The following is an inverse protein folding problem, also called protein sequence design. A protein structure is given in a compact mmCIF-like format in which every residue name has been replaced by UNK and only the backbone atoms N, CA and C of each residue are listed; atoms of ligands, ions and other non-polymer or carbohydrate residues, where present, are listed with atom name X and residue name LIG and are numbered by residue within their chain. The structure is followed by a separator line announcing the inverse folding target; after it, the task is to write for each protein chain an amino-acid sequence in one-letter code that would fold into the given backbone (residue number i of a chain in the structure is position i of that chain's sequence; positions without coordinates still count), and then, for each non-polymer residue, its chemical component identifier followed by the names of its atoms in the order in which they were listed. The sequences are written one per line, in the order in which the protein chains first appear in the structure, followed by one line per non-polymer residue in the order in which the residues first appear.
data_IF_422844126744
#
_entry.id   IF_422844126744
#
_cell.length_a   1.000
_cell.length_b   1.000
_cell.length_c   1.000
_cell.angle_alpha   90.00
_cell.angle_beta   90.00
_cell.angle_gamma   90.00
#
_symmetry.space_group_name_H-M   'P 1'
#
loop_
_entity.id
_entity.type
_entity.pdbx_description
1 polymer ?
#
# COMPACT_ATOMS: atom_id res chain seq x y z
N UNK A 1 -21.97 11.02 -47.95
CA UNK A 1 -22.02 10.86 -46.86
C UNK A 1 -22.79 12.36 -46.03
N UNK A 2 -22.54 13.61 -45.99
CA UNK A 2 -23.08 14.66 -45.38
C UNK A 2 -24.26 14.99 -45.99
N UNK A 3 -24.89 14.41 -46.97
CA UNK A 3 -26.41 14.39 -47.32
C UNK A 3 -27.45 13.05 -46.92
N UNK A 4 -26.55 11.89 -46.72
CA UNK A 4 -27.28 10.43 -46.34
C UNK A 4 -27.29 10.67 -44.61
N UNK A 5 -25.71 11.33 -44.08
CA UNK A 5 -25.80 11.41 -42.48
C UNK A 5 -26.43 12.34 -42.52
N UNK A 6 -27.35 13.55 -42.66
CA UNK A 6 -27.59 14.72 -41.89
C UNK A 6 -27.90 14.67 -40.62
N UNK A 7 -28.55 13.62 -39.99
CA UNK A 7 -29.76 14.01 -39.53
C UNK A 7 -28.53 13.45 -37.88
N UNK A 8 -27.50 12.40 -37.71
CA UNK A 8 -26.44 12.50 -36.89
C UNK A 8 -25.35 13.78 -36.99
N UNK A 9 -25.21 14.45 -37.90
CA UNK A 9 -24.02 15.21 -38.14
C UNK A 9 -25.38 16.40 -37.31
N UNK A 10 -26.09 16.96 -37.57
CA UNK A 10 -27.27 18.03 -37.02
C UNK A 10 -27.45 17.74 -35.66
N UNK A 11 -27.55 16.45 -34.64
CA UNK A 11 -27.60 16.25 -33.64
C UNK A 11 -26.14 15.89 -32.74
N UNK A 12 -25.18 16.48 -33.36
CA UNK A 12 -23.84 16.51 -33.20
C UNK A 12 -22.90 15.53 -32.62
N UNK A 13 -23.36 14.37 -33.10
CA UNK A 13 -22.96 12.99 -33.09
C UNK A 13 -21.93 12.43 -34.00
N UNK A 14 -21.93 12.96 -34.87
CA UNK A 14 -20.34 13.04 -35.75
C UNK A 14 -20.16 14.74 -36.16
N UNK A 15 -18.92 14.50 -36.57
CA UNK A 15 -18.05 15.61 -37.60
C UNK A 15 -17.51 14.82 -38.63
N UNK A 16 -17.37 15.73 -39.66
CA UNK A 16 -16.78 14.73 -40.85
C UNK A 16 -15.81 15.97 -41.78
N UNK A 17 -14.27 15.73 -41.44
CA UNK A 17 -13.58 16.13 -42.07
C UNK A 17 -13.18 15.44 -43.69
N UNK A 18 -13.28 15.97 -44.57
CA UNK A 18 -12.87 15.05 -45.96
C UNK A 18 -10.87 15.24 -46.19
N UNK A 19 -10.68 14.40 -47.14
CA UNK A 19 -9.37 14.49 -47.40
C UNK A 19 -9.41 14.06 -49.16
N UNK A 20 -8.50 14.48 -50.19
CA UNK A 20 -8.83 13.97 -51.33
C UNK A 20 -8.02 12.56 -51.55
N UNK A 21 -6.79 12.22 -50.58
CA UNK A 21 -6.14 11.15 -51.19
C UNK A 21 -5.52 10.96 -49.75
N UNK A 22 -4.24 10.22 -49.70
CA UNK A 22 -3.83 9.73 -48.26
C UNK A 22 -3.04 10.69 -47.64
N UNK A 23 -2.27 11.38 -48.75
CA UNK A 23 -1.25 12.57 -48.11
C UNK A 23 -2.19 13.62 -47.20
N UNK A 24 -3.36 14.21 -48.17
CA UNK A 24 -4.26 15.38 -47.35
C UNK A 24 -4.72 14.64 -46.23
N UNK A 25 -4.95 13.21 -46.07
CA UNK A 25 -5.84 12.78 -44.60
C UNK A 25 -4.49 13.09 -43.29
N UNK A 26 -3.25 12.04 -43.98
CA UNK A 26 -2.27 12.54 -43.09
C UNK A 26 -1.89 14.05 -42.33
N UNK A 27 -2.06 14.85 -43.75
CA UNK A 27 -1.79 16.09 -43.15
C UNK A 27 -3.19 16.75 -42.10
N UNK A 28 -4.40 16.63 -42.60
CA UNK A 28 -5.65 16.52 -41.39
C UNK A 28 -5.21 16.25 -40.22
N UNK A 29 -4.73 14.35 -40.18
CA UNK A 29 -4.69 13.88 -38.59
C UNK A 29 -3.92 15.07 -38.28
N UNK A 30 -2.54 15.33 -38.58
CA UNK A 30 -1.35 16.28 -38.00
C UNK A 30 -2.43 17.48 -36.80
N UNK A 31 -3.23 18.20 -37.94
CA UNK A 31 -4.21 19.41 -37.85
C UNK A 31 -4.84 19.46 -36.07
N UNK A 32 -5.68 18.46 -36.61
CA UNK A 32 -7.08 17.68 -36.09
C UNK A 32 -6.76 15.96 -35.19
N UNK A 33 -6.44 16.65 -33.68
CA UNK A 33 -6.13 15.76 -33.05
C UNK A 33 -7.28 15.42 -32.23
N UNK A 34 -8.30 15.67 -32.97
CA UNK A 34 -9.79 15.35 -32.13
C UNK A 34 -10.79 14.27 -33.19
N UNK A 35 -9.91 13.62 -34.27
CA UNK A 35 -10.59 12.73 -35.53
C UNK A 35 -10.51 11.08 -34.67
N UNK A 36 -11.12 10.42 -34.51
CA UNK A 36 -11.38 9.32 -33.94
C UNK A 36 -11.16 7.90 -34.81
N UNK A 37 -11.79 7.86 -35.82
CA UNK A 37 -11.39 7.62 -36.73
C UNK A 37 -11.35 7.56 -38.26
N UNK A 38 -10.84 7.34 -39.05
CA UNK A 38 -10.56 7.49 -40.33
C UNK A 38 -11.56 6.39 -41.25
N UNK A 39 -12.25 6.88 -42.55
CA UNK A 39 -13.00 5.95 -43.37
C UNK A 39 -12.18 6.28 -45.04
N UNK A 40 -11.10 5.49 -44.70
CA UNK A 40 -10.97 5.71 -46.58
C UNK A 40 -11.28 4.47 -47.57
N UNK A 41 -10.75 4.82 -48.84
CA UNK A 41 -10.94 4.31 -49.46
C UNK A 41 -9.72 3.03 -50.12
N UNK A 42 -9.41 2.32 -50.72
CA UNK A 42 -8.37 1.15 -51.16
C UNK A 42 -7.87 2.13 -51.89
N UNK A 43 -8.25 2.26 -52.96
CA UNK A 43 -8.28 2.58 -54.25
C UNK A 43 -8.35 4.23 -54.47
N UNK A 44 -7.13 4.96 -54.05
CA UNK A 44 -6.96 6.54 -54.55
C UNK A 44 -5.90 6.81 -54.77
N UNK A 45 -5.32 7.97 -55.50
CA UNK A 45 -4.46 8.74 -56.59
C UNK A 45 -3.42 9.34 -55.55
N UNK A 46 -2.33 9.20 -55.64
CA UNK A 46 -0.87 9.89 -54.83
C UNK A 46 -0.76 8.92 -53.79
N UNK A 47 -1.41 8.57 -52.72
CA UNK A 47 -1.85 7.61 -51.74
C UNK A 47 -2.41 6.83 -51.79
N UNK A 48 -2.55 5.49 -51.76
CA UNK A 48 -3.40 4.92 -51.68
C UNK A 48 -4.21 4.30 -50.05
N UNK A 49 -4.96 3.74 -49.75
CA UNK A 49 -5.86 3.43 -48.48
C UNK A 49 -4.80 2.58 -47.56
N UNK A 50 -4.31 1.17 -47.98
CA UNK A 50 -3.49 0.49 -47.49
C UNK A 50 -1.94 1.02 -46.90
N UNK A 51 -1.62 1.70 -47.36
CA UNK A 51 -0.08 2.71 -47.33
C UNK A 51 -1.02 3.68 -46.09
N UNK A 52 -1.75 4.75 -46.67
CA UNK A 52 -2.25 5.55 -45.45
C UNK A 52 -2.65 4.93 -44.43
N UNK A 53 -3.11 3.28 -44.01
CA UNK A 53 -3.64 2.37 -42.97
C UNK A 53 -2.52 2.17 -42.28
N UNK A 54 -0.93 2.05 -42.76
CA UNK A 54 0.22 1.93 -42.13
C UNK A 54 0.47 2.87 -41.77
N UNK A 55 0.57 4.20 -42.07
CA UNK A 55 1.40 5.47 -41.47
C UNK A 55 0.05 6.20 -41.04
N UNK A 56 -0.57 6.23 -40.66
CA UNK A 56 -1.62 6.04 -39.51
C UNK A 56 -1.53 6.37 -38.20
N UNK A 57 -0.88 5.20 -37.55
CA UNK A 57 -0.35 4.77 -36.20
C UNK A 57 1.22 6.13 -35.99
N UNK A 58 2.06 6.31 -37.03
CA UNK A 58 2.96 7.27 -36.76
C UNK A 58 2.66 8.53 -36.61
N UNK A 59 1.50 9.01 -36.86
CA UNK A 59 0.77 10.16 -36.89
C UNK A 59 -0.59 10.30 -35.34
N UNK A 60 -0.76 9.29 -34.97
CA UNK A 60 -1.91 8.82 -34.18
C UNK A 60 -2.47 7.15 -33.47
N UNK A 61 -1.84 7.02 -32.82
CA UNK A 61 -1.90 5.40 -32.56
C UNK A 61 -3.38 4.78 -32.47
N UNK A 62 -4.08 6.31 -31.80
CA UNK A 62 -4.95 6.05 -30.97
C UNK A 62 -5.91 6.19 -32.05
N UNK A 63 -6.14 6.33 -33.59
CA UNK A 63 -7.27 6.52 -34.92
C UNK A 63 -7.46 5.26 -34.78
N UNK A 64 -8.78 4.63 -35.32
CA UNK A 64 -8.99 3.84 -35.94
C UNK A 64 -9.28 3.66 -37.54
N UNK A 65 -9.16 2.46 -38.30
CA UNK A 65 -9.61 3.02 -39.59
C UNK A 65 -9.97 2.01 -39.85
N UNK A 66 -11.18 2.55 -40.76
CA UNK A 66 -11.90 1.75 -41.46
C UNK A 66 -12.05 1.57 -43.45
N UNK A 67 -11.87 0.46 -43.82
CA UNK A 67 -11.66 0.30 -45.31
C UNK A 67 -12.58 0.14 -46.05
N UNK A 68 -12.81 1.08 -46.66
CA UNK A 68 -13.76 0.76 -48.08
C UNK A 68 -13.10 0.36 -49.10
N UNK A 69 -13.81 -0.76 -49.98
CA UNK A 69 -13.41 -2.02 -50.92
C UNK A 69 -14.75 -2.10 -51.41
N UNK A 70 -14.17 -2.57 -52.45
CA UNK A 70 -14.41 -3.20 -53.73
C UNK A 70 -15.65 -4.32 -53.70
N UNK A 71 -16.61 -4.59 -54.10
CA UNK A 71 -17.40 -6.01 -53.80
C UNK A 71 -16.76 -7.52 -54.60
N UNK A 72 -16.19 -8.10 -53.79
CA UNK A 72 -15.54 -9.28 -54.47
C UNK A 72 -13.88 -8.94 -54.10
N UNK A 73 -13.38 -7.82 -53.69
CA UNK A 73 -12.06 -7.54 -53.46
C UNK A 73 -11.21 -8.10 -52.53
N UNK A 74 -11.40 -9.57 -52.12
CA UNK A 74 -11.27 -10.33 -51.11
C UNK A 74 -9.88 -10.29 -50.59
N UNK A 75 -9.01 -9.64 -51.81
CA UNK A 75 -7.46 -9.66 -51.57
C UNK A 75 -6.68 -8.53 -50.83
N UNK A 76 -7.81 -7.42 -51.13
CA UNK A 76 -7.04 -6.30 -50.41
C UNK A 76 -7.59 -5.96 -49.15
N UNK A 77 -8.87 -6.83 -48.88
CA UNK A 77 -9.91 -6.50 -47.55
C UNK A 77 -8.63 -7.43 -46.84
N UNK A 78 -8.51 -8.97 -47.11
CA UNK A 78 -7.51 -9.44 -46.22
C UNK A 78 -6.48 -8.72 -46.06
N UNK A 79 -6.31 -7.91 -46.63
CA UNK A 79 -4.56 -7.44 -46.55
C UNK A 79 -4.90 -6.04 -45.47
N UNK A 80 -5.91 -5.33 -45.61
CA UNK A 80 -5.84 -4.48 -44.85
C UNK A 80 -6.34 -5.12 -43.27
N UNK A 81 -7.02 -5.83 -43.16
CA UNK A 81 -7.17 -6.40 -41.95
C UNK A 81 -5.87 -6.96 -41.15
N UNK A 82 -5.08 -7.86 -42.19
CA UNK A 82 -4.09 -7.73 -41.28
C UNK A 82 -2.77 -6.81 -41.31
N UNK A 83 -3.44 -5.27 -41.82
CA UNK A 83 -2.41 -4.37 -41.28
C UNK A 83 -3.20 -3.80 -40.39
N UNK A 84 -3.99 -4.03 -39.65
CA UNK A 84 -4.88 -3.20 -38.30
C UNK A 84 -5.72 -2.18 -39.04
N UNK A 85 -6.52 -2.53 -39.88
CA UNK A 85 -7.68 -1.84 -40.48
C UNK A 85 -8.48 -2.35 -39.03
N UNK A 86 -9.36 -1.35 -38.48
CA UNK A 86 -10.55 -1.96 -37.76
C UNK A 86 -11.72 -2.47 -37.95
N UNK A 87 -12.13 -2.36 -39.04
CA UNK A 87 -13.07 -3.12 -40.15
C UNK A 87 -13.07 -2.27 -41.93
N UNK A 88 -13.83 -2.92 -41.99
CA UNK A 88 -14.03 -2.65 -43.45
C UNK A 88 -15.64 -2.73 -44.04
N UNK A 89 -15.89 -2.00 -45.29
CA UNK A 89 -17.29 -1.60 -45.84
C UNK A 89 -17.05 -2.10 -47.62
N UNK A 90 -17.97 -2.34 -47.99
CA UNK A 90 -18.30 -2.97 -49.47
C UNK A 90 -18.96 -1.84 -50.40
N UNK A 91 -18.66 -1.91 -51.40
CA UNK A 91 -19.11 -1.09 -52.49
C UNK A 91 -20.25 -1.39 -53.27
N UNK A 92 -21.19 -1.35 -53.62
CA UNK A 92 -22.01 -0.37 -53.32
C UNK A 92 -21.86 -0.09 -51.74
N UNK A 93 -22.56 1.01 -51.37
CA UNK A 93 -22.13 1.10 -49.85
C UNK A 93 -23.65 1.27 -49.48
N UNK A 94 -23.63 0.33 -48.64
CA UNK A 94 -24.76 0.32 -47.69
C UNK A 94 -25.22 1.19 -46.62
N UNK A 95 -25.81 2.20 -46.31
CA UNK A 95 -25.60 3.02 -45.30
C UNK A 95 -25.82 2.35 -43.90
N UNK A 96 -26.86 1.64 -43.96
CA UNK A 96 -27.56 0.83 -42.69
C UNK A 96 -25.78 -0.31 -42.23
N UNK A 97 -25.60 -0.68 -42.88
CA UNK A 97 -24.29 -1.53 -42.69
C UNK A 97 -22.73 -0.32 -42.14
N UNK A 98 -22.72 0.66 -42.72
CA UNK A 98 -21.53 1.66 -42.46
C UNK A 98 -21.87 2.53 -41.46
N UNK A 99 -23.32 2.63 -41.08
CA UNK A 99 -23.40 3.02 -39.53
C UNK A 99 -23.31 2.21 -38.48
N UNK A 100 -23.62 1.04 -38.45
CA UNK A 100 -23.27 0.35 -38.03
C UNK A 100 -21.64 -0.52 -37.28
N UNK A 101 -20.86 -0.38 -38.58
CA UNK A 101 -19.33 -0.16 -38.48
C UNK A 101 -19.09 1.34 -38.02
N UNK A 102 -19.28 2.55 -38.20
CA UNK A 102 -18.83 3.62 -37.21
C UNK A 102 -19.02 3.86 -36.06
N UNK A 103 -20.84 3.53 -35.36
CA UNK A 103 -21.02 3.32 -34.12
C UNK A 103 -20.24 2.41 -33.43
N UNK A 104 -20.20 1.41 -33.98
CA UNK A 104 -18.71 -0.17 -33.64
C UNK A 104 -18.01 0.40 -32.77
N UNK A 105 -17.15 1.01 -34.13
CA UNK A 105 -15.86 1.62 -34.27
C UNK A 105 -16.00 2.75 -33.04
N UNK A 106 -16.54 3.82 -33.01
CA UNK A 106 -16.57 4.79 -31.86
C UNK A 106 -16.98 4.28 -30.67
N UNK A 107 -17.57 3.02 -30.30
CA UNK A 107 -18.11 3.02 -28.76
C UNK A 107 -17.04 1.80 -28.48
N UNK A 108 -16.22 1.58 -29.77
CA UNK A 108 -14.91 1.05 -29.15
C UNK A 108 -13.79 1.74 -28.76
N UNK A 109 -13.60 2.95 -29.48
CA UNK A 109 -12.63 4.06 -28.97
C UNK A 109 -12.92 4.70 -27.82
N UNK A 110 -14.17 4.98 -27.40
CA UNK A 110 -14.46 5.42 -26.03
C UNK A 110 -14.16 4.38 -24.80
N UNK A 111 -14.62 3.16 -25.35
CA UNK A 111 -14.05 1.87 -24.34
C UNK A 111 -12.38 1.81 -24.18
N UNK A 112 -11.90 2.49 -24.56
CA UNK A 112 -10.41 2.20 -24.63
C UNK A 112 -9.86 3.25 -23.97
N UNK A 113 -10.43 4.64 -24.63
CA UNK A 113 -10.04 5.80 -23.84
C UNK A 113 -10.85 6.26 -22.54
N UNK A 114 -11.81 4.65 -21.99
CA UNK A 114 -11.90 5.49 -20.64
C UNK A 114 -11.30 4.16 -20.12
N UNK A 115 -10.55 3.13 -20.56
CA UNK A 115 -9.96 2.06 -19.64
C UNK A 115 -8.58 2.77 -19.94
N UNK A 116 -7.63 3.79 -20.17
CA UNK A 116 -6.63 4.35 -20.38
C UNK A 116 -6.60 5.00 -19.65
N UNK A 117 -7.86 5.90 -19.39
CA UNK A 117 -7.74 7.16 -18.41
C UNK A 117 -8.11 6.09 -16.94
N UNK A 118 -8.75 5.04 -16.53
CA UNK A 118 -8.85 4.98 -15.31
C UNK A 118 -7.30 3.93 -15.19
N UNK A 119 -6.63 3.75 -16.12
CA UNK A 119 -5.33 2.89 -15.73
C UNK A 119 -4.47 4.11 -14.81
N UNK A 120 -4.55 5.10 -16.14
CA UNK A 120 -3.46 6.15 -15.72
C UNK A 120 -4.16 7.09 -13.93
N UNK A 121 -4.97 7.08 -14.07
CA UNK A 121 -5.31 7.25 -12.42
C UNK A 121 -4.71 6.14 -11.37
N UNK A 122 -5.01 4.82 -11.16
CA UNK A 122 -4.54 4.06 -10.84
C UNK A 122 -3.02 4.26 -10.62
N UNK A 123 -2.37 4.06 -11.46
CA UNK A 123 -1.09 5.08 -11.61
C UNK A 123 -0.57 5.87 -10.92
N UNK A 124 -1.51 6.63 -10.90
CA UNK A 124 -0.79 8.18 -10.25
C UNK A 124 -1.94 8.03 -8.66
N UNK A 125 -2.46 6.96 -8.40
CA UNK A 125 -2.64 6.42 -7.03
C UNK A 125 -1.34 5.54 -6.27
N UNK A 126 -1.05 4.77 -7.30
CA UNK A 126 -0.03 3.68 -6.60
C UNK A 126 1.04 4.67 -6.52
N UNK A 127 1.09 5.72 -6.97
CA UNK A 127 2.49 6.45 -6.89
C UNK A 127 2.84 7.32 -5.61
N UNK A 128 1.42 7.90 -5.49
CA UNK A 128 1.34 8.51 -4.00
C UNK A 128 1.29 7.64 -2.63
N UNK A 129 0.49 6.37 -3.18
CA UNK A 129 0.92 5.42 -1.79
C UNK A 129 1.96 5.15 -1.50
N UNK A 130 2.99 4.71 -2.30
CA UNK A 130 4.46 4.23 -2.28
C UNK A 130 4.83 5.72 -1.99
N UNK A 131 4.54 6.50 -1.96
CA UNK A 131 5.31 8.13 -1.83
C UNK A 131 4.60 7.86 0.14
N UNK A 132 3.69 8.04 0.80
CA UNK A 132 3.13 7.72 1.98
C UNK A 132 3.91 6.49 2.78
N UNK A 133 3.76 5.37 2.25
CA UNK A 133 4.80 4.38 2.56
C UNK A 133 6.53 4.88 2.86
N UNK A 134 6.80 5.70 2.43
CA UNK A 134 8.64 6.17 2.78
C UNK A 134 8.29 6.98 3.38
N UNK A 135 7.13 8.05 3.38
CA UNK A 135 7.12 8.93 4.69
C UNK A 135 7.30 8.39 5.76
N UNK A 136 5.67 7.32 5.86
CA UNK A 136 5.82 6.94 7.34
C UNK A 136 7.51 5.96 7.58
N UNK A 137 7.65 5.21 6.60
CA UNK A 137 8.96 4.14 7.07
C UNK A 137 10.26 5.27 7.47
N UNK A 138 10.06 6.63 7.14
CA UNK A 138 10.92 7.87 7.30
C UNK A 138 10.83 8.09 8.94
N UNK A 139 9.75 8.17 9.45
CA UNK A 139 9.21 8.54 10.70
C UNK A 139 9.99 7.60 11.70
N UNK A 140 9.74 6.40 11.11
CA UNK A 140 10.32 5.19 12.76
C UNK A 140 11.65 5.29 12.53
N UNK A 141 12.04 4.84 14.35
CA UNK A 141 13.22 5.13 14.30
C UNK A 141 14.02 4.21 13.57
N UNK A 142 15.35 4.49 12.95
CA UNK A 142 16.43 3.38 12.17
C UNK A 142 17.44 3.40 12.57
N UNK A 143 17.82 4.07 13.66
CA UNK A 143 19.00 3.98 14.55
C UNK A 143 18.51 3.51 16.15
N UNK A 144 19.42 2.85 16.56
CA UNK A 144 19.11 1.73 17.54
C UNK A 144 20.51 2.20 18.66
N UNK A 145 20.39 2.20 20.04
CA UNK A 145 21.30 1.95 20.64
C UNK A 145 22.04 1.06 20.45
N UNK A 146 23.47 0.92 20.42
CA UNK A 146 24.43 -0.32 20.72
C UNK A 146 25.18 -0.04 21.81
N UNK A 147 24.55 -0.84 22.79
CA UNK A 147 25.14 -0.69 23.96
C UNK A 147 25.89 -1.72 24.99
N UNK A 148 27.18 -2.25 25.65
CA UNK A 148 27.02 -3.36 26.47
C UNK A 148 26.01 -3.31 26.89
N UNK A 149 25.60 -3.04 28.01
CA UNK A 149 24.11 -2.93 28.88
C UNK A 149 23.23 -3.20 28.53
N UNK A 150 23.19 -2.56 27.31
CA UNK A 150 21.52 -3.06 26.53
C UNK A 150 21.58 -3.01 25.17
N UNK A 151 20.73 -4.02 24.41
CA UNK A 151 20.82 -3.55 22.75
C UNK A 151 19.37 -3.36 22.59
N UNK A 152 18.70 -2.80 21.71
CA UNK A 152 17.71 -2.91 21.41
C UNK A 152 17.77 -2.73 19.58
N UNK A 153 16.36 -3.27 18.96
CA UNK A 153 16.25 -3.83 17.66
C UNK A 153 14.91 -3.71 17.51
N UNK A 154 14.17 -2.96 16.18
CA UNK A 154 13.07 -3.05 15.67
C UNK A 154 13.12 -3.24 13.91
N UNK A 155 11.63 -3.95 13.76
CA UNK A 155 11.39 -4.14 12.18
C UNK A 155 9.60 -4.29 12.42
N UNK A 156 9.15 -3.74 11.04
CA UNK A 156 7.67 -3.15 10.81
C UNK A 156 7.69 -3.62 9.45
N UNK A 157 6.98 -4.65 8.95
CA UNK A 157 6.53 -5.34 7.72
C UNK A 157 5.07 -4.85 7.44
N UNK A 158 4.64 -3.93 7.05
CA UNK A 158 3.20 -3.23 6.08
C UNK A 158 2.31 -4.64 5.74
N UNK A 159 1.32 -4.43 5.96
CA UNK A 159 0.30 -5.88 5.24
C UNK A 159 0.17 -4.91 3.87
N UNK A 160 0.00 -3.55 3.71
CA UNK A 160 -0.35 -2.82 2.48
C UNK A 160 0.51 -1.89 2.48
N UNK A 161 0.13 -0.91 1.31
CA UNK A 161 1.05 0.75 1.08
C UNK A 161 0.89 1.13 2.21
N UNK A 162 0.26 1.54 3.29
CA UNK A 162 0.44 2.19 4.55
C UNK A 162 -0.08 1.37 5.50
N UNK A 163 0.44 1.14 6.42
CA UNK A 163 -0.01 0.32 8.12
C UNK A 163 -0.13 1.60 9.21
N UNK A 164 -1.08 0.60 9.85
CA UNK A 164 -1.28 1.53 11.14
C UNK A 164 -0.63 0.99 12.72
N UNK A 165 0.11 -0.02 12.17
CA UNK A 165 1.08 -0.06 13.46
C UNK A 165 2.62 0.87 13.35
N UNK A 166 3.35 0.72 14.56
CA UNK A 166 3.90 1.57 14.58
C UNK A 166 5.14 1.15 15.62
N UNK A 167 6.47 1.32 15.94
CA UNK A 167 7.55 0.96 17.07
C UNK A 167 8.52 2.91 17.32
N UNK A 168 8.28 2.81 18.94
CA UNK A 168 9.25 4.08 18.88
C UNK A 168 10.27 3.54 20.29
N UNK A 169 11.04 4.52 19.86
CA UNK A 169 12.51 4.65 21.06
C UNK A 169 12.58 6.73 21.64
N UNK A 170 11.76 6.22 23.06
CA UNK A 170 11.86 7.30 23.37
C UNK A 170 12.62 7.56 24.01
N UNK A 171 13.54 8.75 24.35
CA UNK A 171 14.66 9.30 25.19
C UNK A 171 13.93 9.90 26.66
N UNK A 172 14.23 9.39 27.32
CA UNK A 172 13.98 9.28 28.88
C UNK A 172 14.60 10.04 29.53
N UNK A 173 14.34 11.07 30.83
CA UNK A 173 15.73 11.35 31.44
C UNK A 173 16.52 10.53 32.20
N UNK A 174 17.62 10.87 32.90
CA UNK A 174 18.84 10.22 33.15
C UNK A 174 18.61 8.69 32.60
N UNK A 175 18.85 9.16 31.36
CA UNK A 175 19.67 7.45 30.44
C UNK A 175 18.85 6.27 30.25
N UNK A 176 17.65 6.82 30.86
CA UNK A 176 16.80 5.39 30.54
C UNK A 176 15.98 5.50 29.50
N UNK A 177 15.69 4.88 28.35
CA UNK A 177 14.72 4.43 27.24
C UNK A 177 13.71 4.20 27.42
N UNK A 178 12.86 4.59 26.66
CA UNK A 178 11.28 4.11 26.26
C UNK A 178 11.26 3.55 25.08
N UNK A 179 10.15 2.49 25.21
CA UNK A 179 10.02 1.41 23.92
C UNK A 179 8.58 1.38 23.96
N UNK A 180 7.95 1.75 23.07
CA UNK A 180 6.94 1.61 22.59
C UNK A 180 6.42 0.63 21.18
N UNK A 181 5.12 0.06 21.41
CA UNK A 181 4.35 -0.61 19.99
C UNK A 181 3.46 -0.21 20.10
N UNK A 182 3.03 0.17 18.63
CA UNK A 182 1.09 0.11 18.85
C UNK A 182 0.71 -0.23 17.69
N UNK A 183 -0.60 -0.35 17.54
CA UNK A 183 -1.61 -0.88 16.70
C UNK A 183 -2.67 0.02 16.41
N UNK A 184 -3.11 0.58 15.14
CA UNK A 184 -4.63 1.40 14.93
C UNK A 184 -5.32 0.31 14.76
N UNK A 185 -6.44 0.36 14.84
CA UNK A 185 -7.54 0.03 14.30
C UNK A 185 -8.29 0.27 13.18
N UNK A 186 -7.96 -0.59 12.01
CA UNK A 186 -8.44 -0.73 10.70
C UNK A 186 -7.37 -0.73 9.66
N UNK A 187 -7.41 0.07 8.28
CA UNK A 187 -6.23 -0.25 7.76
C UNK A 187 -6.18 0.99 6.75
N UNK A 188 -5.39 0.61 6.19
CA UNK A 188 -4.82 2.32 4.76
C UNK A 188 -4.61 3.37 5.46
N UNK A 189 -4.90 4.58 4.42
CA UNK A 189 -4.76 5.69 4.81
C UNK A 189 -5.50 6.31 5.98
N UNK A 190 -6.62 5.94 6.50
CA UNK A 190 -7.29 6.70 7.64
C UNK A 190 -6.59 6.29 9.31
N UNK A 191 -5.84 4.43 9.22
CA UNK A 191 -4.90 3.99 10.20
C UNK A 191 -3.43 4.68 10.35
N UNK A 192 -3.08 4.87 8.90
CA UNK A 192 -1.72 5.67 8.71
C UNK A 192 -1.63 6.69 9.25
N UNK A 193 -2.95 7.52 9.28
CA UNK A 193 -2.96 8.80 9.64
C UNK A 193 -2.99 8.90 10.78
N UNK A 194 -3.64 8.30 11.73
CA UNK A 194 -4.15 7.98 13.13
C UNK A 194 -2.72 7.56 13.96
N UNK A 195 -1.98 6.30 13.31
CA UNK A 195 -0.52 6.17 13.75
C UNK A 195 0.00 7.45 13.97
N UNK A 196 0.47 7.84 13.13
CA UNK A 196 1.38 9.45 12.82
C UNK A 196 1.04 10.15 13.92
N UNK A 197 0.19 10.82 14.19
CA UNK A 197 -1.10 11.72 15.15
C UNK A 197 -0.55 10.83 16.48
N UNK A 198 -0.75 9.33 16.77
CA UNK A 198 -0.49 8.73 18.23
C UNK A 198 1.02 9.03 18.41
N UNK A 199 1.53 8.66 17.47
CA UNK A 199 2.74 8.53 17.95
C UNK A 199 3.24 10.00 18.36
N UNK A 200 3.26 10.89 17.37
CA UNK A 200 3.64 12.40 17.66
C UNK A 200 2.92 13.02 18.91
N UNK A 201 1.93 12.91 19.16
CA UNK A 201 1.69 12.73 20.65
C UNK A 201 2.20 12.18 21.97
N UNK A 202 2.25 10.61 21.88
CA UNK A 202 3.04 9.92 22.88
C UNK A 202 4.91 10.62 22.95
N UNK A 203 5.43 10.53 21.23
CA UNK A 203 6.49 11.74 21.61
C UNK A 203 6.70 13.01 22.31
N UNK A 204 5.45 14.03 22.47
CA UNK A 204 5.48 14.65 22.92
C UNK A 204 4.42 14.63 24.64
N UNK A 205 3.84 14.02 25.14
CA UNK A 205 4.34 13.43 26.51
C UNK A 205 5.13 12.94 27.03
N UNK A 206 5.46 12.13 26.39
CA UNK A 206 7.17 11.61 26.99
C UNK A 206 8.41 12.89 27.31
N UNK A 207 8.02 14.04 27.37
CA UNK A 207 8.99 15.29 27.12
C UNK A 207 8.94 15.17 28.77
N UNK A 208 9.98 15.20 29.36
CA UNK A 208 9.78 15.49 30.91
C UNK A 208 9.06 14.46 31.91
N UNK A 209 8.42 13.91 31.52
CA UNK A 209 7.59 12.59 32.15
C UNK A 209 8.51 11.16 31.67
N UNK A 210 8.40 10.75 32.69
CA UNK A 210 8.82 9.19 32.96
C UNK A 210 7.97 8.07 33.85
N UNK A 211 6.45 8.48 33.99
CA UNK A 211 5.59 7.60 34.59
C UNK A 211 4.97 6.57 33.13
N UNK A 212 5.03 5.98 32.68
CA UNK A 212 4.18 5.59 31.46
C UNK A 212 2.74 5.60 31.33
N UNK A 213 2.13 5.27 33.20
CA UNK A 213 0.58 5.64 32.86
C UNK A 213 0.01 7.04 32.92
N UNK A 214 0.97 7.90 33.02
CA UNK A 214 0.71 9.16 33.29
C UNK A 214 0.65 9.56 31.65
N UNK A 215 1.89 8.94 30.63
CA UNK A 215 1.96 9.34 29.56
C UNK A 215 0.84 8.47 28.72
N UNK A 216 0.46 7.46 28.74
CA UNK A 216 -0.48 6.89 28.48
C UNK A 216 -2.31 7.80 28.40
N UNK A 217 -1.71 8.14 29.79
CA UNK A 217 -3.17 8.83 30.22
C UNK A 217 -3.26 10.40 29.48
N UNK A 218 -1.92 11.18 29.02
CA UNK A 218 -2.30 12.42 28.26
C UNK A 218 -2.45 11.94 26.83
N UNK A 219 -1.88 10.95 26.28
CA UNK A 219 -1.93 10.57 24.98
C UNK A 219 -3.30 10.39 24.66
N UNK A 220 -4.31 9.40 25.50
CA UNK A 220 -5.31 9.03 25.54
C UNK A 220 -6.59 10.36 25.21
N UNK A 221 -5.96 10.96 26.73
CA UNK A 221 -7.07 12.37 26.42
C UNK A 221 -7.10 12.90 25.11
N UNK A 222 -5.93 13.64 24.84
CA UNK A 222 -5.69 13.94 23.17
C UNK A 222 -6.23 13.42 22.49
N UNK A 223 -6.02 12.02 22.26
CA UNK A 223 -6.84 10.96 21.14
C UNK A 223 -8.24 11.00 20.99
N UNK A 224 -8.88 11.42 22.41
CA UNK A 224 -10.16 11.14 22.03
C UNK A 224 -11.08 12.88 21.91
N UNK A 225 -9.62 13.84 21.75
CA UNK A 225 -10.23 15.48 21.21
C UNK A 225 -10.67 15.13 19.99
N UNK A 226 -12.02 15.15 19.17
CA UNK A 226 -12.04 15.50 17.83
C UNK A 226 -12.03 14.03 17.48
N UNK A 227 -12.34 12.80 17.73
CA UNK A 227 -11.92 11.88 17.26
C UNK A 227 -13.83 10.91 16.90
N UNK A 228 -14.06 11.82 15.59
CA UNK A 228 -15.32 11.36 14.62
C UNK A 228 -15.26 10.25 14.49
N UNK A 229 -14.24 9.88 13.77
CA UNK A 229 -14.11 8.64 12.74
C UNK A 229 -14.04 7.30 13.94
N UNK A 230 -13.60 7.35 15.15
CA UNK A 230 -14.46 6.29 16.51
C UNK A 230 -13.22 5.30 16.18
N UNK A 231 -11.85 5.62 15.50
CA UNK A 231 -10.60 4.67 15.64
C UNK A 231 -9.95 4.73 17.16
N UNK A 232 -9.16 3.91 17.05
CA UNK A 232 -8.34 3.72 18.96
C UNK A 232 -7.21 2.86 18.12
N UNK A 233 -5.88 2.64 19.29
CA UNK A 233 -4.97 2.34 18.93
C UNK A 233 -4.42 1.85 20.25
N UNK A 234 -3.73 0.57 20.04
CA UNK A 234 -3.48 -0.03 21.27
C UNK A 234 -2.31 0.26 21.92
N UNK A 235 -1.40 0.13 22.40
CA UNK A 235 0.08 0.88 22.90
C UNK A 235 0.44 0.15 24.38
N UNK A 236 1.43 -0.48 23.94
CA UNK A 236 2.37 -0.64 25.28
C UNK A 236 3.57 0.49 25.23
N UNK A 237 3.95 0.66 26.49
CA UNK A 237 5.01 1.51 26.67
C UNK A 237 5.25 0.84 27.68
N UNK A 238 7.04 0.57 27.52
CA UNK A 238 7.86 0.39 29.01
C UNK A 238 8.77 1.21 28.66
N UNK A 239 9.22 1.38 30.35
CA UNK A 239 10.44 2.76 30.28
C UNK A 239 11.99 1.58 30.89
N UNK A 240 12.62 1.55 30.64
CA UNK A 240 14.08 0.85 31.09
C UNK A 240 15.18 1.68 31.64
N UNK A 241 15.62 1.23 32.59
CA UNK A 241 16.90 1.45 32.81
C UNK A 241 18.04 0.19 32.95
N UNK A 242 18.95 1.09 32.09
CA UNK A 242 20.49 0.09 31.89
C UNK A 242 20.67 -0.03 33.30
N UNK A 243 20.95 0.69 34.22
CA UNK A 243 21.87 0.73 34.97
C UNK A 243 21.22 -0.40 36.36
N UNK A 244 19.85 -0.51 36.78
CA UNK A 244 19.04 -1.28 37.45
C UNK A 244 18.95 -2.81 36.82
N UNK A 245 18.17 -2.37 35.56
CA UNK A 245 17.63 -3.24 34.77
C UNK A 245 16.35 -3.47 35.30
N UNK A 246 15.65 -1.90 35.93
CA UNK A 246 14.20 -1.98 36.20
C UNK A 246 13.16 -1.43 34.53
N UNK A 247 12.48 -2.25 34.71
CA UNK A 247 11.46 -2.22 33.57
C UNK A 247 10.02 -1.85 34.15
N UNK A 248 9.33 -0.63 33.86
CA UNK A 248 8.36 0.07 34.54
C UNK A 248 7.46 -0.16 33.11
N UNK A 249 6.29 -0.42 33.43
CA UNK A 249 5.99 -0.26 31.98
C UNK A 249 4.14 -0.21 31.99
N UNK A 250 3.46 0.70 31.11
CA UNK A 250 1.80 0.13 31.24
C UNK A 250 1.38 0.02 30.21
N UNK A 251 -0.05 -0.95 29.74
CA UNK A 251 -0.27 -1.43 28.55
C UNK A 251 -1.41 -0.47 28.30
N UNK A 252 -1.55 0.10 27.13
CA UNK A 252 -3.42 0.38 26.80
C UNK A 252 -3.82 -0.76 25.78
N UNK A 253 -3.93 -2.04 26.13
CA UNK A 253 -4.96 -2.96 25.60
C UNK A 253 -4.11 -3.42 24.49
N UNK A 254 -2.82 -3.56 24.24
CA UNK A 254 -1.79 -4.50 22.81
C UNK A 254 -1.64 -5.00 23.72
N UNK A 255 -0.71 -6.19 22.94
CA UNK A 255 -0.13 -7.59 22.81
C UNK A 255 0.66 -7.55 24.37
N UNK A 256 0.59 -7.95 25.33
CA UNK A 256 1.97 -8.39 26.36
C UNK A 256 3.01 -8.75 25.85
N UNK A 257 4.25 -8.22 26.12
CA UNK A 257 5.37 -8.68 25.19
C UNK A 257 6.28 -10.17 26.46
N UNK A 258 6.58 -11.02 25.50
CA UNK A 258 7.24 -12.36 26.00
C UNK A 258 8.58 -11.81 26.79
N UNK A 259 8.88 -12.11 27.50
CA UNK A 259 10.46 -11.94 28.37
C UNK A 259 10.46 -13.91 28.41
N UNK A 260 11.90 -13.84 27.68
CA UNK A 260 12.75 -14.73 27.24
C UNK A 260 13.89 -14.61 28.22
N UNK A 261 13.68 -15.23 29.32
CA UNK A 261 15.17 -15.44 30.70
C UNK A 261 16.48 -15.77 29.84
N UNK A 262 17.35 -15.99 30.16
CA UNK A 262 18.42 -16.06 29.93
C UNK A 262 18.98 -17.95 29.88
N UNK A 263 17.97 -18.42 30.86
CA UNK A 263 17.86 -20.02 30.48
C UNK A 263 17.06 -20.26 29.43
N UNK A 264 16.34 -19.13 28.35
CA UNK A 264 15.31 -19.99 27.63
C UNK A 264 14.04 -19.83 28.23
N UNK A 265 13.72 -19.52 29.28
CA UNK A 265 12.41 -19.90 29.79
C UNK A 265 11.63 -18.53 29.74
N UNK A 266 10.29 -18.75 28.19
CA UNK A 266 9.28 -17.62 28.43
C UNK A 266 8.42 -17.44 29.58
N UNK A 267 8.27 -16.17 29.18
CA UNK A 267 6.86 -15.80 29.89
C UNK A 267 6.12 -14.61 29.59
N UNK A 268 5.09 -14.38 30.02
CA UNK A 268 4.08 -13.46 29.36
C UNK A 268 4.44 -12.06 30.48
N UNK A 269 4.63 -10.67 29.97
CA UNK A 269 4.84 -10.06 30.99
C UNK A 269 3.20 -10.14 32.04
N UNK A 270 3.27 -9.46 33.12
CA UNK A 270 1.93 -9.18 33.89
C UNK A 270 1.06 -8.47 32.95
N UNK A 271 -0.29 -8.78 33.01
CA UNK A 271 -1.51 -7.62 32.74
C UNK A 271 -1.43 -6.05 33.36
N UNK A 272 -1.54 -5.32 32.45
CA UNK A 272 -2.17 -3.63 33.88
C UNK A 272 -3.71 -3.21 33.71
N UNK A 273 -4.32 -4.09 32.96
CA UNK A 273 -5.66 -4.50 32.93
C UNK A 273 -6.08 -3.29 32.26
N UNK A 274 -5.48 -2.40 30.96
CA UNK A 274 -5.84 -1.35 30.30
C UNK A 274 -6.54 -2.06 28.76
N UNK A 275 -7.24 -1.22 28.33
CA UNK A 275 -8.05 -0.85 27.05
C UNK A 275 -7.59 -0.39 25.82
N UNK A 276 -7.54 -0.37 24.67
CA UNK A 276 -7.04 0.76 23.62
C UNK A 276 -7.44 2.15 23.84
N UNK A 277 -6.45 3.11 23.57
CA UNK A 277 -6.18 4.58 23.81
C UNK A 277 -7.17 5.21 22.77
N UNK A 278 -7.82 6.27 22.66
CA UNK A 278 -9.38 6.86 21.88
C UNK A 278 -10.32 6.80 21.98
N UNK A 279 -10.81 5.61 22.95
CA UNK A 279 -12.30 4.80 23.03
C UNK A 279 -12.69 6.26 24.01
N UNK A 280 -12.45 6.05 25.59
CA UNK A 280 -12.78 6.85 26.49
C UNK A 280 -11.80 7.63 26.97
N UNK A 281 -11.75 9.14 27.34
CA UNK A 281 -11.46 9.97 27.71
C UNK A 281 -10.67 9.51 29.41
N UNK A 282 -11.59 8.99 30.27
CA UNK A 282 -11.63 8.52 31.56
C UNK A 282 -10.98 7.05 32.02
N UNK A 283 -10.22 7.20 31.15
CA UNK A 283 -9.07 5.61 31.29
C UNK A 283 -8.11 6.03 32.22
N UNK A 284 -8.26 4.90 33.30
CA UNK A 284 -7.13 4.71 33.84
C UNK A 284 -5.91 3.52 33.44
N UNK A 285 -5.08 4.11 32.89
CA UNK A 285 -3.61 3.27 32.88
C UNK A 285 -3.08 2.94 33.65
N UNK A 286 -2.67 1.63 34.44
CA UNK A 286 -2.18 1.08 35.65
C UNK A 286 -0.45 0.60 34.71
N UNK A 287 0.11 0.79 36.25
CA UNK A 287 1.85 0.52 35.85
C UNK A 287 1.82 -0.44 36.54
N UNK A 288 2.72 -1.42 35.91
CA UNK A 288 3.41 -2.14 36.37
C UNK A 288 5.17 -2.50 36.52
N UNK A 289 6.15 -3.19 37.50
CA UNK A 289 7.44 -3.21 37.21
C UNK A 289 8.06 -5.10 37.05
N UNK A 290 9.50 -4.78 36.58
CA UNK A 290 9.79 -6.38 36.29
C UNK A 290 11.05 -5.72 36.37
N UNK A 291 12.22 -6.36 37.12
CA UNK A 291 13.55 -6.45 36.80
C UNK A 291 14.16 -7.76 35.69
N UNK A 292 14.60 -7.33 34.93
CA UNK A 292 15.82 -8.02 33.38
C UNK A 292 16.63 -8.32 34.27
N UNK A 293 17.15 -9.38 34.47
CA UNK A 293 18.36 -10.36 34.60
C UNK A 293 19.32 -9.90 33.06
N UNK A 294 20.84 -9.90 33.40
CA UNK A 294 21.76 -9.49 32.21
C UNK A 294 21.64 -10.70 31.71
N UNK A 295 21.28 -10.92 29.81
CA UNK A 295 21.01 -11.58 29.35
C UNK A 295 19.40 -11.65 28.80
N UNK A 296 18.60 -11.47 29.88
CA UNK A 296 17.19 -11.33 29.64
C UNK A 296 16.43 -10.85 28.31
N UNK A 297 15.58 -11.12 27.80
CA UNK A 297 14.93 -10.56 26.39
C UNK A 297 13.55 -10.23 26.74
N UNK A 298 13.59 -9.10 26.15
CA UNK A 298 11.81 -8.94 26.31
C UNK A 298 11.39 -8.38 25.02
N UNK A 299 10.42 -9.04 24.35
CA UNK A 299 10.03 -9.17 22.79
C UNK A 299 8.62 -8.83 22.74
N UNK A 300 8.53 -7.63 22.29
CA UNK A 300 7.17 -6.37 22.25
C UNK A 300 6.88 -6.81 20.99
N UNK A 301 5.91 -7.22 20.67
CA UNK A 301 5.04 -7.62 19.04
C UNK A 301 3.42 -6.96 19.11
N UNK A 302 3.31 -6.74 17.70
CA UNK A 302 1.55 -6.18 17.34
C UNK A 302 1.48 -8.12 17.38
N UNK A 303 -0.68 -8.07 17.08
CA UNK A 303 -0.61 -8.89 16.99
C UNK A 303 -0.84 -9.57 15.39
N UNK A 304 -0.25 -9.15 14.67
CA UNK A 304 -0.10 -9.10 12.86
C UNK A 304 1.34 -10.41 13.46
N UNK A 305 2.26 -10.48 14.68
CA UNK A 305 2.68 -11.87 14.66
C UNK A 305 2.17 -12.89 14.73
N UNK A 306 1.36 -12.52 15.85
CA UNK A 306 0.43 -14.34 16.51
C UNK A 306 -0.62 -14.58 15.72
N UNK A 307 -1.33 -13.51 15.13
CA UNK A 307 -2.11 -13.95 14.00
C UNK A 307 -2.42 -13.71 12.56
N UNK A 308 -0.32 -13.84 12.19
CA UNK A 308 -0.34 -14.52 11.06
C UNK A 308 -0.60 -16.14 10.28
N UNK A 309 -1.45 -15.95 9.22
CA UNK A 309 -1.88 -17.05 8.87
C UNK A 309 -1.00 -17.76 7.59
N UNK A 310 -1.00 -19.29 7.84
CA UNK A 310 -0.37 -20.33 6.93
C UNK A 310 -1.73 -20.22 5.49
N UNK A 311 -1.27 -20.62 4.91
CA UNK A 311 -1.99 -21.29 3.39
C UNK A 311 -3.46 -22.18 3.77
N UNK A 312 -3.12 -22.69 5.39
CA UNK A 312 -4.71 -23.10 6.07
C UNK A 312 -5.38 -22.71 6.47
N UNK A 313 -5.00 -21.32 6.35
CA UNK A 313 -5.89 -20.29 7.94
C UNK A 313 -5.63 -20.79 8.87
N UNK A 314 -4.06 -21.37 9.12
CA UNK A 314 -4.08 -21.34 10.98
C UNK A 314 -3.41 -20.45 11.30
N UNK A 315 -3.40 -19.93 12.70
CA UNK A 315 -2.64 -19.14 13.00
C UNK A 315 -1.49 -19.58 13.72
N UNK A 316 -0.10 -18.40 13.55
CA UNK A 316 1.01 -18.74 13.89
C UNK A 316 1.48 -18.76 15.24
N UNK A 317 0.20 -17.77 16.31
CA UNK A 317 0.12 -18.40 17.88
C UNK A 317 1.12 -17.58 18.91
N UNK A 318 0.97 -17.56 20.19
CA UNK A 318 1.88 -17.51 20.66
C UNK A 318 2.88 -18.85 20.75
N UNK A 319 2.71 -20.17 20.93
CA UNK A 319 3.50 -21.03 20.93
C UNK A 319 4.62 -21.18 20.09
N UNK A 320 3.88 -20.76 18.78
CA UNK A 320 5.30 -20.96 18.06
C UNK A 320 5.84 -19.98 18.42
N UNK A 321 5.91 -18.97 18.54
CA UNK A 321 6.49 -17.98 19.06
C UNK A 321 7.87 -17.96 20.02
N UNK A 322 6.95 -18.92 21.20
CA UNK A 322 7.87 -19.85 22.28
C UNK A 322 9.13 -20.62 21.45
N UNK A 323 8.82 -21.44 20.85
CA UNK A 323 9.27 -22.24 19.79
C UNK A 323 10.49 -21.59 19.34
N UNK A 324 10.35 -20.89 18.94
CA UNK A 324 11.66 -19.72 18.06
C UNK A 324 12.98 -19.91 18.66
N UNK A 325 12.60 -20.02 20.60
CA UNK A 325 14.01 -19.26 20.87
C UNK A 325 14.23 -20.78 22.15
N UNK A 326 13.59 -21.98 22.11
CA UNK A 326 13.45 -22.84 22.77
C UNK A 326 14.93 -23.89 22.90
N UNK A 327 15.52 -23.68 21.53
CA UNK A 327 17.07 -24.40 21.93
C UNK A 327 17.86 -23.73 22.51
N UNK A 328 17.65 -22.45 21.99
CA UNK A 328 18.74 -21.58 22.34
C UNK A 328 18.10 -19.69 22.70
N UNK A 329 18.39 -19.41 23.70
CA UNK A 329 17.80 -18.02 23.92
C UNK A 329 18.76 -16.94 23.49
N UNK A 330 17.62 -15.92 22.88
CA UNK A 330 18.36 -14.30 21.94
C UNK A 330 19.81 -14.32 22.07
N UNK A 331 20.88 -13.89 21.22
CA UNK A 331 21.92 -13.99 21.51
C UNK A 331 21.92 -12.37 21.09
N UNK A 332 21.37 -11.33 20.61
CA UNK A 332 21.66 -10.50 20.52
C UNK A 332 20.23 -9.44 20.26
N UNK A 333 19.55 -8.31 20.14
CA UNK A 333 17.79 -8.15 19.73
C UNK A 333 18.38 -8.01 18.56
N UNK A 334 18.82 -7.61 17.46
CA UNK A 334 18.77 -7.91 16.25
C UNK A 334 18.14 -8.76 15.92
N UNK A 335 18.60 -10.14 15.91
CA UNK A 335 18.86 -11.77 15.55
C UNK A 335 17.35 -12.36 15.94
N UNK A 336 17.20 -11.52 17.38
CA UNK A 336 16.11 -12.06 17.81
C UNK A 336 14.69 -12.01 17.37
N UNK A 337 14.75 -10.41 16.50
CA UNK A 337 13.89 -9.39 15.79
C UNK A 337 13.55 -10.35 14.34
N UNK A 338 14.84 -10.70 13.94
CA UNK A 338 14.99 -11.18 12.22
C UNK A 338 14.56 -12.77 12.57
N UNK A 339 15.11 -13.22 13.53
CA UNK A 339 14.57 -14.92 13.95
C UNK A 339 12.82 -15.25 14.16
N UNK A 340 12.24 -14.34 14.91
CA UNK A 340 10.73 -14.08 14.80
C UNK A 340 10.26 -13.83 13.19
N UNK A 341 10.83 -12.99 12.86
CA UNK A 341 10.14 -12.79 11.70
C UNK A 341 10.21 -13.14 10.26
N UNK A 342 11.67 -14.29 10.32
CA UNK A 342 11.94 -15.39 9.52
C UNK A 342 10.93 -16.44 9.68
N UNK A 343 10.75 -16.64 11.35
CA UNK A 343 9.73 -17.89 11.84
C UNK A 343 8.24 -17.45 11.40
N UNK A 344 7.92 -16.63 11.20
CA UNK A 344 6.27 -15.66 11.07
C UNK A 344 6.52 -16.43 9.48
N UNK A 345 7.26 -16.02 8.58
CA UNK A 345 7.52 -15.85 6.92
C UNK A 345 7.39 -17.02 6.72
N UNK A 346 8.44 -18.14 7.08
CA UNK A 346 8.42 -19.20 7.03
C UNK A 346 7.06 -19.87 7.33
N UNK A 347 6.03 -19.96 8.65
CA UNK A 347 5.18 -20.58 9.05
C UNK A 347 3.67 -19.83 7.66
N UNK A 348 4.02 -18.47 7.59
CA UNK A 348 2.71 -18.25 6.52
C UNK A 348 3.11 -19.05 4.77
N UNK A 349 4.41 -19.48 4.37
CA UNK A 349 4.58 -20.27 3.24
C UNK A 349 4.00 -19.73 2.13
N UNK A 350 4.01 -18.01 2.15
CA UNK A 350 3.46 -17.57 0.99
C UNK A 350 1.93 -16.87 1.22
N UNK A 351 1.28 -17.45 1.99
CA UNK A 351 0.18 -16.58 2.46
C UNK A 351 0.07 -15.09 2.78
N UNK A 352 -0.65 -14.91 1.86
CA UNK A 352 -0.99 -13.10 1.74
C UNK A 352 -1.01 -12.55 3.34
N UNK A 353 -0.38 -11.64 3.63
CA UNK A 353 -0.09 -10.52 5.19
C UNK A 353 -1.65 -10.38 5.43
N UNK A 354 -1.72 -10.94 6.44
CA UNK A 354 -3.34 -10.02 6.78
C UNK A 354 -3.77 -8.66 7.72
N UNK A 355 -1.94 -8.93 8.47
CA UNK A 355 -2.50 -7.41 9.42
C UNK A 355 -0.53 -7.18 9.16
N UNK A 356 -0.42 -5.82 9.61
CA UNK A 356 0.52 -5.83 10.30
C UNK A 356 1.68 -6.40 11.09
N UNK A 357 3.16 -6.73 10.87
CA UNK A 357 3.76 -6.98 11.56
C UNK A 357 4.57 -6.24 11.93
N UNK A 358 4.87 -6.46 13.44
CA UNK A 358 5.77 -5.45 14.32
C UNK A 358 6.35 -6.01 15.01
N UNK A 359 7.69 -5.96 15.52
CA UNK A 359 8.58 -6.38 16.53
C UNK A 359 9.79 -5.65 16.93
N UNK A 360 9.79 -5.18 18.23
CA UNK A 360 10.74 -4.55 18.90
C UNK A 360 11.15 -5.43 20.27
N UNK A 361 12.55 -5.56 19.88
CA UNK A 361 12.98 -6.46 20.98
C UNK A 361 14.22 -5.53 21.72
N UNK A 362 14.16 -5.53 23.04
CA UNK A 362 14.85 -5.09 23.83
C UNK A 362 15.60 -6.21 24.19
N UNK A 363 17.06 -6.33 24.60
CA UNK A 363 17.88 -7.28 25.20
C UNK A 363 18.67 -6.58 26.38
N UNK A 364 18.67 -7.15 27.94
CA UNK A 364 19.79 -6.71 28.93
C UNK A 364 21.05 -7.24 28.45
N UNK A 365 22.13 -6.50 28.50
CA UNK A 365 23.70 -7.35 28.35
C UNK A 365 24.20 -7.41 29.59
N UNK A 366 25.32 -8.15 29.76
CA UNK A 366 25.93 -8.49 30.88
C UNK A 366 26.40 -6.97 31.20
N UNK A 367 26.61 -6.06 32.27
CA UNK A 367 27.24 -5.18 32.10
C UNK A 367 28.80 -5.44 32.26
N UNK A 368 29.66 -4.72 31.47
CA UNK A 368 30.87 -4.55 31.77
C UNK A 368 31.59 -4.57 33.11
N UNK A 369 32.34 -5.86 33.87
CA UNK A 369 32.38 -6.24 35.08
C UNK A 369 33.52 -5.27 34.98
#
# INVERSE_FOLDING_TARGET
MRQRMRREIRSGDYEFVFAGNGIEALAKLREHKDIDMVLSDINMPEMDGLTLLEQIPSVDPNVRSVVVSAYGDMKNIRTAMNRGAFDFVTKPIDFDDLRITITRTLETIELWRSALESRDKLVVLENELSLANRMQQSILPTSFPESDSYQVFASMEAARDVGGDFFDLLPIEGGRVGLAVADVSGKGIPAAMFMMSSRTLLRGAAIGQSDPSKILREVNQLLCENNDTAMFVTLFLGIFDPETGEFVYANGGHNPPVIFRADGTPSLLPTTDGIALGIFPDIIFQENSITLAPGDTAILYSDGVTEAENVEGEQFELDRLYEVFAEAPPRDARTATDDVLKAVNAFADGAPQFDDITCLTLRRGGGAE
#
